data_IF_824046550383
#
_entry.id   IF_824046550383
#
_cell.length_a   1.000
_cell.length_b   1.000
_cell.length_c   1.000
_cell.angle_alpha   90.00
_cell.angle_beta   90.00
_cell.angle_gamma   90.00
#
_symmetry.space_group_name_H-M   'P 1'
#
loop_
_entity.id
_entity.type
_entity.pdbx_description
1 polymer ?
#
# COMPACT_ATOMS: atom_id res chain seq x y z
N UNK A 1 10.11 12.48 -7.34
CA UNK A 1 9.98 11.20 -5.39
C UNK A 1 8.97 11.66 -4.80
N UNK A 2 8.21 12.84 -4.75
CA UNK A 2 7.18 12.38 -3.66
C UNK A 2 5.66 11.67 -4.61
N UNK A 3 5.21 11.96 -5.71
CA UNK A 3 4.50 10.89 -6.41
C UNK A 3 5.07 9.38 -6.20
N UNK A 4 6.16 9.23 -6.43
CA UNK A 4 6.71 7.31 -6.56
C UNK A 4 6.38 7.25 -4.98
N UNK A 5 6.87 8.13 -3.26
CA UNK A 5 6.42 7.57 -2.39
C UNK A 5 4.79 7.00 -2.10
N UNK A 6 3.94 7.94 -2.60
CA UNK A 6 2.94 7.95 -2.26
C UNK A 6 1.66 7.06 -2.97
N UNK A 7 2.81 6.62 -4.34
CA UNK A 7 2.16 5.28 -5.11
C UNK A 7 2.63 4.24 -4.32
N UNK A 8 4.29 3.60 -3.72
CA UNK A 8 4.60 2.94 -2.87
C UNK A 8 4.06 2.25 -1.64
N UNK A 9 3.81 3.79 -0.73
CA UNK A 9 3.23 3.76 0.42
C UNK A 9 1.23 2.82 -0.03
N UNK A 10 0.94 3.78 -0.40
CA UNK A 10 -0.49 3.14 -1.03
C UNK A 10 -0.65 2.01 -1.43
N UNK A 11 0.97 1.34 -2.30
CA UNK A 11 0.87 0.12 -2.63
C UNK A 11 0.90 -1.03 -1.03
N UNK A 12 1.79 -0.85 -0.15
CA UNK A 12 2.16 -1.04 1.13
C UNK A 12 0.76 -1.08 1.34
N UNK A 13 0.07 -0.02 1.76
CA UNK A 13 -1.05 -0.25 2.31
C UNK A 13 -2.14 -1.06 1.37
N UNK A 14 -2.29 -1.10 0.30
CA UNK A 14 -3.06 -1.58 -0.10
C UNK A 14 -2.98 -2.96 -0.23
N UNK A 15 -2.13 -4.02 -0.36
CA UNK A 15 -1.85 -5.74 -0.03
C UNK A 15 -1.99 -6.00 1.04
N UNK A 16 -1.76 -5.13 2.19
CA UNK A 16 -1.71 -5.60 3.88
C UNK A 16 -3.29 -5.54 4.03
N UNK A 17 -4.24 -4.34 4.02
CA UNK A 17 -5.04 -4.13 3.88
C UNK A 17 -5.94 -5.68 2.81
N UNK A 18 -5.96 -5.85 1.44
CA UNK A 18 -6.28 -7.10 0.79
C UNK A 18 -6.05 -8.45 1.30
N UNK A 19 -5.14 -8.37 2.40
CA UNK A 19 -4.74 -10.13 2.96
C UNK A 19 -5.31 -10.59 3.16
N UNK A 20 -6.41 -10.20 3.79
CA UNK A 20 -7.99 -10.61 4.29
C UNK A 20 -8.82 -11.27 3.64
N UNK A 21 -8.83 -10.72 2.78
CA UNK A 21 -9.71 -11.07 1.11
C UNK A 21 -9.66 -12.48 0.67
N UNK A 22 -8.15 -12.50 0.51
CA UNK A 22 -7.45 -13.63 -0.35
C UNK A 22 -7.62 -14.73 0.18
N UNK A 23 -8.01 -15.59 -0.37
CA UNK A 23 -8.76 -16.85 0.44
C UNK A 23 -8.11 -17.87 -0.41
N UNK A 24 -7.35 -17.46 -1.90
CA UNK A 24 -6.40 -18.72 -2.08
C UNK A 24 -4.97 -18.64 -1.68
N UNK A 25 -4.53 -19.50 -0.68
CA UNK A 25 -2.87 -19.35 -0.38
C UNK A 25 -2.06 -19.56 -1.51
N UNK A 26 -2.05 -19.85 -2.54
CA UNK A 26 -0.96 -19.24 -3.60
C UNK A 26 -0.95 -17.84 -4.07
N UNK A 27 -2.69 -17.01 -3.97
CA UNK A 27 -2.46 -15.56 -4.49
C UNK A 27 -2.21 -15.12 -3.14
N UNK A 28 -2.06 -15.10 -1.85
CA UNK A 28 -1.73 -14.66 -0.83
C UNK A 28 0.01 -14.37 -0.81
N UNK A 29 0.55 -16.00 -0.53
CA UNK A 29 1.57 -15.87 -0.84
C UNK A 29 2.46 -14.83 -1.95
N UNK A 30 1.54 -15.06 -3.78
CA UNK A 30 2.39 -13.66 -4.42
C UNK A 30 2.06 -12.26 -3.51
N UNK A 31 0.75 -12.10 -3.31
CA UNK A 31 0.20 -10.69 -3.16
C UNK A 31 1.47 -10.19 -1.56
N UNK A 32 2.01 -11.42 -0.66
CA UNK A 32 3.35 -11.23 0.31
C UNK A 32 4.47 -10.80 -0.70
N UNK A 33 4.47 -11.44 -1.45
CA UNK A 33 6.23 -11.06 -2.32
C UNK A 33 6.05 -9.77 -2.85
N UNK A 34 4.77 -9.21 -3.03
CA UNK A 34 4.32 -8.27 -3.91
C UNK A 34 4.73 -6.77 -3.04
N UNK A 35 3.65 -6.76 -1.72
CA UNK A 35 4.23 -6.01 -1.04
C UNK A 35 5.06 -5.95 -0.13
N UNK A 36 6.24 -6.83 -0.19
CA UNK A 36 7.77 -6.64 0.48
C UNK A 36 8.58 -6.28 -0.61
N UNK A 37 8.60 -5.91 -1.78
CA UNK A 37 9.12 -5.31 -2.80
C UNK A 37 8.76 -3.78 -2.42
N UNK A 38 7.35 -3.63 -2.88
CA UNK A 38 6.86 -2.35 -2.44
C UNK A 38 7.36 -1.66 -1.29
N UNK A 39 6.84 -2.54 0.11
CA UNK A 39 7.74 -1.31 0.99
C UNK A 39 9.19 -1.49 1.04
N UNK A 40 10.10 -1.66 0.27
CA UNK A 40 11.87 -1.52 0.00
C UNK A 40 11.56 -0.71 -0.76
N UNK A 41 10.73 -0.53 -1.53
CA UNK A 41 10.92 0.53 -2.56
C UNK A 41 10.55 2.14 -1.44
N UNK A 42 9.24 1.79 -0.81
CA UNK A 42 8.64 3.13 0.19
C UNK A 42 9.68 3.53 1.11
N UNK A 43 10.42 2.22 1.72
CA UNK A 43 11.71 2.58 2.41
C UNK A 43 12.90 3.24 1.89
N UNK A 44 13.28 3.16 0.58
CA UNK A 44 14.36 3.71 0.48
C UNK A 44 13.84 4.73 -0.58
N UNK A 45 12.93 5.20 -0.77
CA UNK A 45 12.45 6.53 -1.67
C UNK A 45 12.12 7.53 -0.64
N UNK A 46 11.78 6.80 0.79
CA UNK A 46 11.72 8.57 1.83
C UNK A 46 13.27 8.55 2.23
N UNK A 47 14.14 7.53 2.59
CA UNK A 47 15.46 7.86 2.78
C UNK A 47 16.72 8.51 1.95
N UNK A 48 15.81 9.04 0.80
CA UNK A 48 16.52 9.69 -0.47
C UNK A 48 15.86 10.92 -0.36
N UNK A 49 14.50 11.20 0.41
CA UNK A 49 14.15 12.43 0.63
C UNK A 49 14.56 13.05 1.77
N UNK A 50 14.47 12.15 2.95
CA UNK A 50 15.22 13.03 3.90
C UNK A 50 16.05 11.58 5.13
N UNK A 51 17.19 11.54 4.90
CA UNK A 51 18.10 10.50 5.55
C UNK A 51 17.51 10.24 7.21
N UNK A 52 17.61 8.67 7.21
CA UNK A 52 17.01 8.06 8.30
C UNK A 52 15.11 8.29 8.50
N UNK A 53 14.79 8.44 7.85
CA UNK A 53 12.99 8.36 7.42
C UNK A 53 12.42 7.02 7.16
N UNK A 54 13.35 6.18 6.58
CA UNK A 54 12.66 4.59 5.99
C UNK A 54 11.41 4.20 6.65
N UNK A 55 11.49 4.22 7.62
CA UNK A 55 10.16 3.82 8.32
C UNK A 55 9.71 4.73 9.63
N UNK A 56 9.17 5.92 9.13
CA UNK A 56 8.48 6.95 9.93
C UNK A 56 7.00 6.92 10.48
N UNK A 57 7.01 7.52 11.23
CA UNK A 57 5.40 7.13 12.04
C UNK A 57 4.03 7.78 10.99
N UNK A 58 4.68 8.24 9.85
CA UNK A 58 3.28 8.71 8.62
C UNK A 58 2.83 6.82 7.97
N UNK A 59 3.72 5.92 8.11
CA UNK A 59 3.79 4.92 7.45
C UNK A 59 4.03 3.60 8.11
N UNK A 60 4.45 3.55 9.73
CA UNK A 60 3.98 2.94 10.29
C UNK A 60 3.24 3.15 11.93
N UNK A 61 2.42 2.01 12.20
CA UNK A 61 0.79 2.28 13.26
C UNK A 61 2.19 2.13 14.52
N UNK A 62 1.52 1.99 15.63
CA UNK A 62 2.22 2.20 17.18
C UNK A 62 2.81 1.25 17.47
N UNK A 63 2.41 -0.33 16.70
CA UNK A 63 3.21 -1.37 16.95
C UNK A 63 4.27 -1.64 16.15
N UNK A 64 4.92 -0.81 15.19
CA UNK A 64 5.27 -0.87 13.89
C UNK A 64 5.27 -1.67 12.86
N UNK A 65 3.90 -1.64 12.37
CA UNK A 65 3.47 -2.50 11.49
C UNK A 65 3.47 -1.50 10.06
N UNK A 66 3.61 -1.82 9.31
CA UNK A 66 2.89 -0.67 7.88
C UNK A 66 1.26 -0.74 8.11
N UNK A 67 1.33 0.45 7.36
CA UNK A 67 -0.78 0.73 7.67
C UNK A 67 -1.10 -0.49 6.51
N UNK A 68 -2.75 -0.64 7.17
CA UNK A 68 -3.57 -1.44 6.12
C UNK A 68 -4.31 -0.98 5.51
N UNK A 69 -4.92 -0.29 4.77
CA UNK A 69 -6.22 -0.18 3.89
C UNK A 69 -7.29 -0.79 3.60
N UNK A 70 -8.25 -0.34 3.39
CA UNK A 70 -9.55 -1.31 2.64
C UNK A 70 -9.46 -0.50 1.15
N UNK A 71 -10.28 -1.62 0.52
CA UNK A 71 -9.89 -1.49 -1.21
C UNK A 71 -10.91 -0.17 -1.45
N UNK A 72 -11.79 0.17 -0.54
CA UNK A 72 -12.74 1.87 -0.81
C UNK A 72 -11.45 2.50 -0.48
N UNK A 73 -11.13 2.98 0.44
CA UNK A 73 -9.98 3.78 1.20
C UNK A 73 -8.69 3.79 0.19
N UNK A 74 -8.20 2.74 -0.65
CA UNK A 74 -7.08 2.58 -1.55
C UNK A 74 -7.53 3.54 -2.89
N UNK A 75 -8.74 3.13 -3.22
CA UNK A 75 -9.41 3.54 -4.62
C UNK A 75 -9.23 4.95 -4.16
N UNK A 76 -10.00 5.88 -2.86
CA UNK A 76 -10.02 7.09 -2.64
C UNK A 76 -9.21 7.89 -2.82
N UNK A 77 -7.85 7.52 -2.49
CA UNK A 77 -6.62 7.85 -2.42
C UNK A 77 -6.18 7.81 -4.07
N UNK A 78 -6.09 6.73 -4.54
CA UNK A 78 -5.66 6.62 -6.29
C UNK A 78 -6.51 7.29 -6.81
N UNK A 79 -7.69 7.23 -6.49
CA UNK A 79 -8.77 8.41 -7.61
C UNK A 79 -7.62 9.54 -7.89
N UNK A 80 -7.01 10.55 -6.41
CA UNK A 80 -6.64 11.88 -6.75
C UNK A 80 -5.08 11.84 -7.82
N UNK A 81 -5.19 10.36 -8.72
CA UNK A 81 -3.80 10.27 -9.46
C UNK A 81 -4.45 10.40 -10.68
N UNK A 82 -5.89 9.17 -10.95
CA UNK A 82 -6.75 8.81 -11.73
C UNK A 82 -7.07 9.83 -12.57
N UNK A 83 -6.74 10.01 -14.30
CA UNK A 83 -7.97 10.67 -15.00
C UNK A 83 -8.70 9.92 -15.56
N UNK A 84 -8.92 8.45 -15.51
CA UNK A 84 -10.32 7.48 -15.65
C UNK A 84 -10.73 7.52 -14.58
N UNK A 85 -12.20 7.84 -14.56
CA UNK A 85 -13.17 6.78 -13.64
C UNK A 85 -13.05 5.54 -13.37
N UNK A 86 -12.59 5.07 -12.45
CA UNK A 86 -12.65 3.55 -12.41
C UNK A 86 -13.96 3.18 -11.24
N UNK A 87 -14.61 2.00 -12.09
CA UNK A 87 -15.95 1.62 -11.31
C UNK A 87 -15.83 0.32 -10.12
N UNK A 88 -15.85 0.57 -9.09
CA UNK A 88 -15.56 -0.39 -7.23
C UNK A 88 -16.28 -0.97 -7.26
N UNK A 89 -17.97 -0.48 -7.58
CA UNK A 89 -18.70 -1.60 -7.21
C UNK A 89 -18.99 -2.72 -6.71
N UNK A 90 -18.03 -3.56 -7.32
CA UNK A 90 -17.28 -4.94 -6.94
C UNK A 90 -16.50 -5.42 -6.22
N UNK A 91 -15.87 -4.43 -5.59
CA UNK A 91 -15.05 -4.32 -4.27
C UNK A 91 -15.02 -5.20 -3.79
N UNK A 92 -14.18 -6.42 -2.79
CA UNK A 92 -14.48 -6.91 -2.37
C UNK A 92 -14.39 -6.37 -0.62
N UNK A 93 -15.27 -7.01 0.32
CA UNK A 93 -15.58 -5.85 1.76
C UNK A 93 -15.19 -7.65 3.03
N UNK A 94 -15.36 -8.53 2.55
CA UNK A 94 -15.17 -9.50 3.48
C UNK A 94 -14.41 -10.81 3.08
#
# INVERSE_FOLDING_TARGET
>A
LNTARAFEDLGVAAYNGAGKLITTKAYLELAGKIVSVEARHAAYIRDLLSNGSFADSSVVNAQGLDLAKSPSEVLSTAATFLKTKVNASNLPTS
#
